data_IF_047459436426
#
_entry.id   IF_047459436426
#
_cell.length_a   1.000
_cell.length_b   1.000
_cell.length_c   1.000
_cell.angle_alpha   90.00
_cell.angle_beta   90.00
_cell.angle_gamma   90.00
#
_symmetry.space_group_name_H-M   'P 1'
#
loop_
_entity.id
_entity.type
_entity.pdbx_description
1 polymer ?
#
# COMPACT_ATOMS: atom_id res chain seq x y z
N UNK A 1 29.69 23.92 10.99
CA UNK A 1 28.64 24.68 12.50
C UNK A 1 27.40 23.97 12.41
N UNK A 2 27.72 22.87 13.00
CA UNK A 2 26.46 21.98 12.93
C UNK A 2 25.46 22.90 14.29
N UNK A 3 24.60 23.14 14.04
CA UNK A 3 23.10 23.98 14.52
C UNK A 3 22.43 22.81 15.51
N UNK A 4 23.25 22.48 17.14
CA UNK A 4 22.65 22.27 18.03
C UNK A 4 21.16 22.58 17.82
N UNK A 5 20.17 21.21 17.39
CA UNK A 5 18.74 21.82 17.17
C UNK A 5 18.24 21.11 18.92
N UNK A 6 17.80 22.02 19.79
CA UNK A 6 17.38 21.85 20.69
C UNK A 6 16.12 20.52 20.87
N UNK A 7 16.51 19.41 21.83
CA UNK A 7 15.65 18.42 22.33
C UNK A 7 13.95 18.53 22.09
N UNK A 8 14.03 20.03 22.73
CA UNK A 8 12.69 20.70 22.89
C UNK A 8 12.08 20.61 21.88
N UNK A 9 12.61 21.12 20.32
CA UNK A 9 12.16 21.76 19.19
C UNK A 9 12.42 20.57 18.68
N UNK A 10 12.82 19.37 18.67
CA UNK A 10 12.48 18.15 17.82
C UNK A 10 11.57 17.26 18.47
N UNK A 11 10.92 17.14 19.96
CA UNK A 11 10.15 16.69 20.76
C UNK A 11 8.40 17.78 20.07
N UNK A 12 8.44 18.91 20.27
CA UNK A 12 7.54 19.68 19.98
C UNK A 12 7.13 19.41 18.33
N UNK A 13 8.24 19.24 17.59
CA UNK A 13 7.91 19.04 16.02
C UNK A 13 6.83 17.25 16.17
N UNK A 14 7.81 16.76 16.26
CA UNK A 14 7.01 15.64 16.47
C UNK A 14 5.77 14.98 17.26
N UNK A 15 5.29 16.09 18.42
CA UNK A 15 3.69 16.28 18.53
C UNK A 15 3.09 16.90 18.15
N UNK A 16 3.68 18.02 17.18
CA UNK A 16 2.73 19.21 16.14
C UNK A 16 2.45 17.83 14.88
N UNK A 17 3.37 16.98 14.55
CA UNK A 17 2.85 16.20 13.55
C UNK A 17 2.03 15.25 13.56
N UNK A 18 2.33 14.53 14.86
CA UNK A 18 1.00 13.90 15.34
C UNK A 18 -0.27 14.35 15.72
N UNK A 19 -0.41 15.62 16.24
CA UNK A 19 -1.77 16.19 16.47
C UNK A 19 -2.42 16.60 14.81
N UNK A 20 -1.66 17.14 13.84
CA UNK A 20 -2.05 17.24 12.87
C UNK A 20 -2.52 16.15 12.19
N UNK A 21 -1.40 14.72 12.33
CA UNK A 21 -2.10 13.27 11.79
C UNK A 21 -3.64 13.32 12.17
N UNK A 22 -3.62 13.43 13.61
CA UNK A 22 -5.48 12.84 14.16
C UNK A 22 -6.45 14.15 13.67
N UNK A 23 -5.99 15.36 13.45
CA UNK A 23 -7.37 16.12 12.94
C UNK A 23 -7.06 16.20 11.16
N UNK A 24 -6.67 15.28 10.41
CA UNK A 24 -6.97 15.43 9.15
C UNK A 24 -7.17 14.06 8.82
N UNK A 25 -6.55 13.06 9.05
CA UNK A 25 -7.06 11.66 8.75
C UNK A 25 -8.64 11.41 8.89
N UNK A 26 -9.60 10.70 8.22
CA UNK A 26 -10.95 10.36 8.13
C UNK A 26 -10.54 9.39 9.90
N UNK A 27 -9.97 8.42 10.00
CA UNK A 27 -10.00 8.04 11.30
C UNK A 27 -8.15 7.59 11.37
N UNK A 28 -7.96 7.89 12.82
CA UNK A 28 -6.53 7.24 13.40
C UNK A 28 -6.56 6.38 14.92
N UNK A 29 -6.35 4.66 14.30
CA UNK A 29 -6.52 4.29 15.80
C UNK A 29 -5.37 4.58 16.47
N UNK A 30 -5.49 3.76 17.77
CA UNK A 30 -4.73 3.58 19.28
C UNK A 30 -3.60 3.45 18.54
N UNK A 31 -2.29 3.80 19.21
CA UNK A 31 -1.01 4.09 19.17
C UNK A 31 -0.43 3.90 17.48
N UNK A 32 -1.42 4.12 16.44
CA UNK A 32 -0.61 4.49 15.07
C UNK A 32 0.39 5.24 15.46
N UNK A 33 1.63 5.02 14.78
CA UNK A 33 2.99 6.13 14.73
C UNK A 33 3.06 5.88 13.03
N UNK A 34 2.78 6.80 12.51
CA UNK A 34 3.13 7.79 11.33
C UNK A 34 3.94 8.99 11.44
N UNK A 35 5.21 8.58 10.71
CA UNK A 35 6.46 8.89 10.47
C UNK A 35 6.28 10.32 9.34
N UNK A 36 7.19 10.90 8.98
CA UNK A 36 7.03 12.18 8.49
C UNK A 36 6.57 11.67 6.90
N UNK A 37 5.53 11.56 6.30
CA UNK A 37 5.16 12.00 5.11
C UNK A 37 5.60 12.14 3.93
N UNK A 38 5.99 11.69 2.60
CA UNK A 38 6.38 12.93 1.40
C UNK A 38 5.32 13.78 0.86
N UNK A 39 4.21 13.23 1.09
CA UNK A 39 2.62 13.87 0.49
C UNK A 39 1.92 13.12 0.92
N UNK A 40 0.80 13.63 1.23
CA UNK A 40 -0.56 13.34 1.68
C UNK A 40 -1.52 14.20 1.02
N UNK A 41 -2.38 13.59 0.22
CA UNK A 41 -3.51 13.80 -0.43
C UNK A 41 -5.18 13.45 -0.02
N UNK A 42 -6.06 14.25 -0.19
CA UNK A 42 -7.54 13.80 0.40
C UNK A 42 -7.31 12.79 2.16
N UNK A 43 -6.56 13.39 2.80
CA UNK A 43 -6.47 12.84 4.13
C UNK A 43 -7.84 12.20 5.14
N UNK A 44 -9.13 12.55 4.79
CA UNK A 44 -10.11 12.65 4.59
C UNK A 44 -10.84 10.98 4.31
N UNK A 45 -10.55 10.32 3.17
CA UNK A 45 -10.71 9.10 2.66
C UNK A 45 -9.80 8.20 3.23
N UNK A 46 -8.89 8.48 4.00
CA UNK A 46 -7.49 7.68 4.68
C UNK A 46 -8.14 7.29 6.02
N UNK A 47 -7.91 6.22 6.19
CA UNK A 47 -8.92 5.40 7.98
C UNK A 47 -7.29 4.85 8.07
N UNK A 48 -6.59 4.70 9.01
CA UNK A 48 -5.89 3.85 9.66
C UNK A 48 -6.54 3.13 11.07
N UNK A 49 -6.19 2.32 11.48
CA UNK A 49 -6.20 0.83 12.03
C UNK A 49 -5.16 1.66 13.27
N UNK A 50 -5.63 0.34 14.49
CA UNK A 50 -4.55 0.28 16.17
C UNK A 50 -3.69 -0.34 15.51
N UNK A 51 -2.30 0.30 16.62
CA UNK A 51 -0.99 -0.25 16.09
C UNK A 51 -0.49 -0.74 14.89
N UNK A 52 -0.15 0.75 13.77
CA UNK A 52 -0.18 0.88 12.32
C UNK A 52 0.85 1.41 12.43
N UNK A 53 1.92 0.91 12.04
CA UNK A 53 3.06 1.87 11.62
C UNK A 53 3.67 2.07 9.95
N UNK A 54 3.38 3.55 9.99
CA UNK A 54 3.60 3.93 8.60
C UNK A 54 5.24 4.62 8.49
N UNK A 55 6.24 4.39 7.74
CA UNK A 55 7.41 4.77 7.69
C UNK A 55 7.69 5.90 6.81
N UNK A 56 9.01 6.13 7.13
CA UNK A 56 9.28 8.11 6.32
C UNK A 56 9.18 8.25 4.87
N UNK A 57 8.82 9.50 4.77
CA UNK A 57 8.96 9.79 2.90
C UNK A 57 7.88 8.72 2.24
N UNK A 58 6.58 8.03 3.17
CA UNK A 58 5.61 7.65 2.16
C UNK A 58 4.76 8.53 1.78
N UNK A 59 4.43 8.28 0.42
CA UNK A 59 3.23 8.76 0.03
C UNK A 59 1.47 8.63 -0.38
N UNK A 60 1.13 9.01 0.38
CA UNK A 60 -0.49 8.17 0.92
C UNK A 60 -1.57 8.85 0.04
N UNK A 61 -2.27 8.67 -1.01
CA UNK A 61 -3.51 9.96 -1.54
C UNK A 61 -4.73 8.67 -1.12
N UNK A 62 -5.81 9.30 -1.32
CA UNK A 62 -7.24 9.17 -1.80
C UNK A 62 -8.45 9.85 -2.39
N UNK A 63 -7.62 9.96 -3.61
CA UNK A 63 -8.33 11.04 -4.66
C UNK A 63 -9.22 10.49 -5.62
N UNK A 64 -10.58 10.74 -5.55
CA UNK A 64 -11.45 10.75 -6.16
C UNK A 64 -11.46 11.66 -7.53
N UNK A 65 -10.18 10.76 -8.55
CA UNK A 65 -10.38 11.31 -9.80
C UNK A 65 -11.58 11.29 -10.84
N UNK A 66 -11.84 9.90 -10.59
CA UNK A 66 -12.86 9.57 -11.93
C UNK A 66 -14.55 9.26 -11.70
N UNK A 67 -15.18 11.01 -10.35
CA UNK A 67 -16.06 10.47 -10.05
C UNK A 67 -16.69 9.65 -8.92
N UNK A 68 -15.93 8.47 -8.89
CA UNK A 68 -16.25 7.44 -7.45
C UNK A 68 -16.72 8.03 -6.73
N UNK A 69 -17.49 7.42 -5.75
CA UNK A 69 -18.30 7.92 -4.32
C UNK A 69 -17.88 7.55 -3.69
N UNK A 70 -16.93 6.31 -3.54
CA UNK A 70 -16.33 5.47 -2.66
C UNK A 70 -14.80 5.65 -2.65
N UNK A 71 -14.36 6.45 -2.53
CA UNK A 71 -12.49 6.72 -2.63
C UNK A 71 -12.65 6.03 -1.44
N UNK A 72 -11.64 5.07 -0.88
CA UNK A 72 -11.48 5.13 0.60
C UNK A 72 -9.73 4.80 0.62
N UNK A 73 -9.14 5.01 1.39
CA UNK A 73 -7.78 4.09 1.54
C UNK A 73 -8.04 3.51 3.02
N UNK A 74 -7.54 1.85 3.34
CA UNK A 74 -7.88 1.65 4.76
C UNK A 74 -6.55 0.73 5.04
N UNK A 75 -6.31 1.03 6.10
CA UNK A 75 -5.31 0.13 6.90
C UNK A 75 -5.62 -0.37 7.90
N UNK A 76 -5.96 -1.99 8.25
CA UNK A 76 -5.94 -2.61 8.70
C UNK A 76 -4.73 -2.57 10.07
N UNK A 77 -5.34 -3.08 11.69
CA UNK A 77 -4.46 -3.24 12.62
C UNK A 77 -3.40 -4.03 12.72
N UNK A 78 -2.39 -3.38 13.23
CA UNK A 78 -0.87 -4.27 13.67
C UNK A 78 -0.33 -4.29 12.08
N UNK A 79 -0.77 -3.74 11.41
CA UNK A 79 -0.10 -3.39 9.83
C UNK A 79 1.21 -2.32 9.77
N UNK A 80 2.51 -3.14 8.94
CA UNK A 80 3.68 -1.94 8.85
C UNK A 80 3.77 -1.82 7.49
N UNK A 81 4.07 -0.47 7.38
CA UNK A 81 4.78 -0.17 6.33
C UNK A 81 5.74 0.41 6.41
N UNK A 82 6.53 0.34 5.37
CA UNK A 82 7.71 1.14 4.94
C UNK A 82 8.38 1.80 5.11
N UNK A 83 9.27 2.69 4.97
CA UNK A 83 9.35 3.79 4.07
C UNK A 83 9.41 4.18 2.63
N UNK A 84 9.01 5.48 2.38
CA UNK A 84 9.18 5.47 0.70
C UNK A 84 8.12 4.82 -0.26
N UNK A 85 6.96 4.26 0.94
CA UNK A 85 5.86 3.50 0.14
C UNK A 85 4.68 4.22 -0.67
N UNK A 86 4.27 4.11 -1.86
CA UNK A 86 3.42 5.13 -2.39
C UNK A 86 2.39 4.49 -2.69
N UNK A 87 1.42 4.45 -2.49
CA UNK A 87 0.15 4.09 -2.22
C UNK A 87 -1.05 5.31 -2.94
N UNK A 88 -1.46 5.25 -3.95
CA UNK A 88 -2.03 5.98 -5.06
C UNK A 88 -3.66 5.51 -5.21
N UNK A 89 -4.86 5.48 -4.05
CA UNK A 89 -5.99 5.31 -4.26
C UNK A 89 -6.87 6.17 -5.04
N UNK A 90 -7.70 5.85 -6.12
CA UNK A 90 -8.73 6.77 -6.60
C UNK A 90 -10.35 6.04 -6.76
N UNK A 91 -10.18 5.04 -6.53
CA UNK A 91 -11.33 4.25 -6.12
C UNK A 91 -11.20 3.73 -5.02
N UNK A 92 -11.00 2.00 -4.12
CA UNK A 92 -11.09 1.62 -3.27
C UNK A 92 -9.63 0.12 -2.89
N UNK A 93 -8.52 1.19 -1.99
CA UNK A 93 -7.27 0.50 -1.37
C UNK A 93 -7.82 -0.17 0.00
N UNK A 94 -7.45 -1.56 0.29
CA UNK A 94 -7.60 -2.30 1.62
C UNK A 94 -6.35 -3.36 1.85
N UNK A 95 -5.81 -2.72 2.94
CA UNK A 95 -4.98 -3.20 3.67
C UNK A 95 -5.42 -3.81 4.63
N UNK A 96 -5.04 -5.45 4.60
CA UNK A 96 -5.43 -6.02 5.83
C UNK A 96 -4.90 -5.70 7.19
N UNK A 97 -5.29 -6.64 8.14
CA UNK A 97 -4.44 -6.66 9.69
C UNK A 97 -3.13 -7.77 9.14
N UNK A 98 -2.60 -6.83 10.25
CA UNK A 98 -0.79 -8.06 10.34
C UNK A 98 -0.14 -7.98 9.48
N UNK A 99 -0.30 -6.72 8.43
CA UNK A 99 0.44 -6.93 6.81
C UNK A 99 1.90 -6.67 6.96
N UNK A 100 2.71 -6.89 6.63
CA UNK A 100 4.23 -6.73 6.75
C UNK A 100 4.53 -6.13 5.02
N UNK A 101 4.43 -4.91 5.28
CA UNK A 101 4.76 -4.02 3.86
C UNK A 101 6.18 -3.31 3.99
N UNK A 102 7.01 -4.00 2.99
CA UNK A 102 8.83 -3.06 3.27
C UNK A 102 9.06 -2.23 2.59
N UNK A 103 10.07 -1.98 2.46
CA UNK A 103 10.16 -0.05 1.85
C UNK A 103 10.01 -0.44 0.08
N UNK A 104 9.61 1.13 0.05
CA UNK A 104 9.50 1.63 -1.00
C UNK A 104 8.59 0.86 -2.26
N UNK A 105 7.46 0.06 -2.15
CA UNK A 105 6.46 -0.92 -2.28
C UNK A 105 5.19 0.38 -2.77
N UNK A 106 5.08 0.28 -4.35
CA UNK A 106 4.04 1.04 -4.92
C UNK A 106 3.08 0.28 -5.53
N UNK A 107 1.48 1.04 -4.53
CA UNK A 107 0.05 0.41 -4.74
C UNK A 107 -0.74 1.02 -5.25
N UNK A 108 -1.12 0.81 -6.53
CA UNK A 108 -2.05 1.96 -6.92
C UNK A 108 -3.88 1.01 -7.75
N UNK A 109 -4.82 1.36 -7.78
CA UNK A 109 -5.89 1.13 -8.32
C UNK A 109 -6.22 1.55 -9.28
N UNK A 110 -5.42 2.14 -10.26
CA UNK A 110 -5.47 2.92 -11.31
C UNK A 110 -3.98 3.17 -11.97
N UNK A 111 -4.18 3.92 -13.47
CA UNK A 111 -3.10 4.09 -14.44
C UNK A 111 -3.66 4.82 -15.60
N UNK A 112 -2.88 5.17 -15.86
CA UNK A 112 -3.46 6.64 -17.54
C UNK A 112 -3.74 5.74 -18.69
N UNK A 113 -4.89 6.24 -19.07
CA UNK A 113 -5.41 6.03 -20.73
C UNK A 113 -3.97 5.95 -21.01
N UNK A 114 -3.74 5.47 -22.11
CA UNK A 114 -3.31 5.54 -23.23
C UNK A 114 -4.00 4.57 -24.91
N UNK A 115 -4.56 4.32 -24.67
CA UNK A 115 -5.76 4.10 -25.70
C UNK A 115 -5.75 4.35 -27.21
N UNK A 116 -6.13 6.10 -26.78
CA UNK A 116 -5.62 6.72 -28.09
C UNK A 116 -4.50 7.23 -28.82
N UNK A 117 -3.91 6.86 -29.59
CA UNK A 117 -2.88 6.81 -30.13
C UNK A 117 -2.62 8.43 -30.64
N UNK A 118 -3.62 9.61 -31.07
CA UNK A 118 -3.46 10.59 -31.32
C UNK A 118 -3.76 11.55 -30.43
N UNK A 119 -3.26 11.27 -28.89
CA UNK A 119 -3.67 12.41 -27.41
C UNK A 119 -2.28 11.88 -26.75
N UNK A 120 -1.12 12.63 -26.60
CA UNK A 120 -0.15 12.16 -25.42
C UNK A 120 -0.92 11.93 -24.47
N UNK A 121 0.15 10.96 -24.13
CA UNK A 121 -0.22 10.20 -23.05
C UNK A 121 -0.97 11.55 -21.43
N UNK A 122 0.09 12.23 -21.50
CA UNK A 122 -0.03 13.18 -20.53
C UNK A 122 -1.18 13.97 -20.44
N UNK A 123 -2.04 14.26 -21.54
CA UNK A 123 -3.31 14.97 -21.73
C UNK A 123 -4.11 13.75 -21.71
N UNK A 124 -4.06 12.09 -21.25
CA UNK A 124 -4.75 11.51 -21.51
C UNK A 124 -5.38 11.34 -19.90
N UNK A 125 -6.43 11.11 -19.45
CA UNK A 125 -7.48 10.76 -18.55
C UNK A 125 -6.71 9.83 -17.51
N UNK A 126 -6.80 9.94 -16.23
CA UNK A 126 -6.41 8.84 -15.32
C UNK A 126 -7.94 7.23 -15.44
N UNK A 127 -7.29 5.84 -15.59
CA UNK A 127 -8.06 5.04 -15.61
C UNK A 127 -8.42 4.54 -14.61
N UNK A 128 -9.25 4.21 -13.64
CA UNK A 128 -9.91 3.39 -12.70
C UNK A 128 -9.77 2.01 -13.03
N UNK A 129 -9.02 1.17 -12.04
CA UNK A 129 -9.16 -0.49 -12.22
C UNK A 129 -10.41 -0.77 -11.23
N UNK A 130 -9.84 -1.98 -11.04
CA UNK A 130 -10.38 -2.51 -9.88
C UNK A 130 -9.93 -2.39 -8.64
N UNK A 131 -10.93 -2.54 -7.55
CA UNK A 131 -10.53 -2.20 -6.61
C UNK A 131 -9.11 -3.56 -5.66
N UNK A 132 -8.13 -2.88 -4.83
CA UNK A 132 -7.23 -3.22 -4.42
C UNK A 132 -6.87 -3.97 -3.14
N UNK A 133 -7.33 -5.23 -2.82
CA UNK A 133 -7.18 -5.63 -1.75
C UNK A 133 -5.71 -6.36 -1.05
N UNK A 134 -5.12 -6.02 0.09
CA UNK A 134 -3.90 -6.74 0.35
C UNK A 134 -4.09 -7.87 1.70
N UNK A 135 -4.76 -8.83 1.69
CA UNK A 135 -5.28 -10.16 2.63
C UNK A 135 -4.33 -9.77 4.24
N UNK A 136 -5.06 -10.48 5.16
CA UNK A 136 -4.74 -10.52 6.11
C UNK A 136 -3.00 -11.11 6.33
N UNK A 137 -2.00 -10.59 7.58
CA UNK A 137 -0.65 -12.07 7.53
C UNK A 137 -0.13 -11.33 6.69
N UNK A 138 -0.48 -11.08 5.08
CA UNK A 138 0.80 -11.04 3.89
C UNK A 138 1.72 -10.21 4.25
N UNK A 139 3.15 -10.66 3.79
CA UNK A 139 4.26 -9.97 3.11
C UNK A 139 4.16 -9.45 2.19
N UNK A 140 4.45 -8.10 1.60
CA UNK A 140 5.13 -7.57 0.51
C UNK A 140 6.65 -7.35 0.46
N UNK A 141 7.06 -7.46 -0.19
CA UNK A 141 8.50 -7.57 0.01
C UNK A 141 8.93 -6.10 -0.67
N UNK A 142 10.42 -5.43 -0.30
CA UNK A 142 10.45 -4.12 -0.86
C UNK A 142 10.90 -4.04 -2.44
N UNK A 143 10.39 -2.85 -2.94
CA UNK A 143 10.58 -2.56 -3.79
C UNK A 143 8.83 -3.45 -5.13
N UNK A 144 8.18 -3.93 -4.42
CA UNK A 144 6.99 -4.35 -5.19
C UNK A 144 6.17 -3.42 -5.69
N UNK A 145 5.47 -3.85 -6.79
CA UNK A 145 4.57 -2.59 -7.49
C UNK A 145 3.08 -3.63 -7.52
N UNK A 146 2.26 -3.43 -7.27
CA UNK A 146 0.79 -3.49 -7.02
C UNK A 146 0.16 -2.92 -8.13
N UNK A 147 -0.53 -3.42 -9.19
CA UNK A 147 -1.35 -2.26 -9.97
C UNK A 147 -2.85 -2.82 -10.42
N UNK A 148 -3.98 -2.64 -9.17
CA UNK A 148 -5.31 -2.78 -9.86
C UNK A 148 -5.13 -4.71 -9.87
N UNK A 149 -4.95 -4.83 -8.86
CA UNK A 149 -4.93 -6.32 -8.48
C UNK A 149 -4.81 -6.73 -6.81
N UNK A 150 -5.76 -7.88 -6.72
CA UNK A 150 -5.37 -8.23 -5.20
C UNK A 150 -4.28 -8.87 -4.65
N UNK A 151 -4.12 -9.58 -3.31
CA UNK A 151 -3.18 -10.26 -2.91
C UNK A 151 -4.28 -10.74 -1.75
N UNK A 152 -4.13 -12.17 -1.74
CA UNK A 152 -5.19 -13.11 -0.76
C UNK A 152 -4.38 -12.86 0.52
N UNK A 153 -4.70 -13.65 1.58
CA UNK A 153 -4.15 -13.26 2.78
C UNK A 153 -3.04 -14.62 3.22
N UNK A 154 -2.19 -14.20 4.19
CA UNK A 154 -0.86 -15.02 3.92
C UNK A 154 -0.40 -15.36 3.01
N UNK A 155 0.15 -14.11 2.33
CA UNK A 155 0.88 -14.60 0.70
C UNK A 155 1.76 -13.84 1.06
N UNK A 156 2.86 -13.83 -0.01
CA UNK A 156 4.44 -13.44 0.13
C UNK A 156 4.97 -13.26 -1.18
N UNK A 157 4.80 -11.76 -1.17
CA UNK A 157 5.37 -11.46 -2.83
C UNK A 157 6.83 -10.97 -2.70
N UNK A 158 7.56 -11.93 -3.43
CA UNK A 158 8.99 -11.28 -3.16
C UNK A 158 9.34 -10.06 -3.59
N UNK A 159 10.38 -9.88 -3.37
CA UNK A 159 11.22 -8.19 -3.56
C UNK A 159 11.28 -7.87 -5.80
N UNK A 160 10.92 -7.07 -5.69
CA UNK A 160 11.05 -6.23 -7.22
C UNK A 160 10.51 -6.95 -7.92
N UNK A 161 8.94 -7.52 -7.42
CA UNK A 161 7.89 -8.18 -8.26
C UNK A 161 7.05 -7.08 -8.65
N UNK A 162 6.16 -7.48 -9.65
CA UNK A 162 4.93 -6.75 -10.24
C UNK A 162 3.73 -7.45 -10.27
N UNK A 163 2.74 -7.17 -9.53
CA UNK A 163 1.41 -7.88 -9.62
C UNK A 163 0.72 -7.11 -10.27
N UNK A 164 0.23 -7.81 -11.49
CA UNK A 164 -1.16 -6.82 -12.40
C UNK A 164 -2.57 -8.22 -12.32
N UNK A 165 -2.19 -9.06 -11.83
CA UNK A 165 -3.49 -10.30 -11.91
C UNK A 165 -3.31 -10.64 -10.39
N UNK A 166 -4.47 -11.01 -9.97
CA UNK A 166 -4.78 -11.91 -8.67
C UNK A 166 -3.94 -12.33 -8.19
N UNK A 167 -3.84 -12.39 -6.74
CA UNK A 167 -2.84 -13.54 -6.41
C UNK A 167 -3.63 -14.08 -5.22
N UNK A 168 -4.09 -15.37 -5.34
CA UNK A 168 -5.20 -16.15 -3.78
C UNK A 168 -4.43 -16.77 -2.94
N UNK A 169 -4.89 -16.62 -1.89
CA UNK A 169 -4.52 -16.98 -0.74
C UNK A 169 -3.45 -17.83 0.05
N UNK A 170 -2.62 -17.69 0.43
CA UNK A 170 -1.66 -18.91 1.02
C UNK A 170 -0.08 -19.06 -0.29
N UNK A 171 -0.78 -17.84 -0.77
CA UNK A 171 0.80 -18.31 -2.14
C UNK A 171 1.87 -17.45 -2.01
N UNK A 172 3.22 -17.97 -2.41
CA UNK A 172 4.48 -17.27 -2.53
C UNK A 172 3.99 -16.94 -4.46
N UNK A 173 4.61 -15.22 -4.52
CA UNK A 173 4.62 -15.12 -5.99
C UNK A 173 5.98 -13.87 -6.41
N UNK A 174 6.81 -14.35 -7.23
CA UNK A 174 7.81 -13.53 -7.35
C UNK A 174 7.65 -13.01 -9.22
N UNK A 175 8.55 -11.86 -9.40
CA UNK A 175 8.63 -11.95 -10.83
C UNK A 175 8.15 -10.90 -11.68
N UNK A 176 8.41 -10.20 -12.81
CA UNK A 176 7.54 -9.47 -13.40
C UNK A 176 6.92 -9.63 -14.29
N UNK A 177 5.86 -10.54 -14.85
CA UNK A 177 4.91 -9.97 -13.97
C UNK A 177 4.93 -11.53 -13.44
N UNK A 178 4.18 -10.97 -11.62
CA UNK A 178 4.49 -11.71 -10.86
C UNK A 178 3.64 -13.54 -10.89
N UNK A 179 4.36 -14.40 -10.64
CA UNK A 179 4.12 -15.66 -10.79
C UNK A 179 3.70 -16.19 -9.20
N UNK A 180 2.82 -17.25 -9.14
CA UNK A 180 3.22 -17.96 -8.41
C UNK A 180 4.30 -19.11 -7.94
N UNK A 181 4.81 -19.44 -7.30
CA UNK A 181 6.07 -20.22 -7.22
C UNK A 181 5.56 -21.59 -6.19
N UNK A 182 4.74 -20.96 -5.11
CA UNK A 182 4.12 -21.98 -4.22
C UNK A 182 2.99 -21.76 -3.68
N UNK A 183 2.39 -22.80 -3.58
CA UNK A 183 0.97 -23.15 -2.84
C UNK A 183 0.98 -23.61 -1.37
N UNK A 184 0.26 -22.97 -0.34
CA UNK A 184 0.22 -23.79 1.14
C UNK A 184 -0.89 -24.95 0.97
N UNK A 185 -0.40 -26.33 0.95
CA UNK A 185 -1.48 -27.36 1.00
C UNK A 185 -1.85 -27.19 2.41
N UNK A 186 -3.07 -27.08 2.54
CA UNK A 186 -3.69 -26.68 4.00
C UNK A 186 -3.98 -28.20 5.02
N UNK A 187 -4.14 -29.34 4.18
CA UNK A 187 -4.73 -30.58 4.45
C UNK A 187 -3.41 -31.19 5.06
N UNK A 188 -1.48 -31.20 4.41
CA UNK A 188 -1.24 -31.33 4.92
C UNK A 188 0.12 -30.86 5.17
N UNK A 189 -0.29 -29.39 5.99
CA UNK A 189 0.36 -28.08 6.51
C UNK A 189 1.99 -27.80 5.44
N UNK A 190 2.25 -28.05 4.68
CA UNK A 190 3.42 -27.72 3.76
C UNK A 190 3.31 -26.73 3.39
N UNK A 191 4.40 -25.94 2.41
CA UNK A 191 4.55 -25.58 1.15
C UNK A 191 4.92 -25.99 0.15
N UNK A 192 3.60 -26.00 -0.96
CA UNK A 192 4.59 -27.29 -2.29
C UNK A 192 4.52 -26.01 -3.23
N UNK A 193 5.97 -26.18 -4.21
CA UNK A 193 6.28 -25.89 -5.41
C UNK A 193 4.88 -26.34 -6.24
N UNK A 194 4.77 -24.92 -7.67
CA UNK A 194 3.90 -25.21 -8.52
C UNK A 194 4.67 -25.45 -9.63
N UNK A 195 4.41 -26.83 -10.19
CA UNK A 195 4.96 -27.24 -10.87
C UNK A 195 4.43 -25.86 -12.07
N UNK A 196 5.33 -25.91 -13.20
CA UNK A 196 4.96 -25.00 -14.24
C UNK A 196 4.32 -25.70 -15.61
N UNK A 197 3.42 -26.56 -15.15
CA UNK A 197 2.90 -27.39 -16.06
C UNK A 197 1.58 -27.53 -16.07
N UNK A 198 0.44 -26.66 -15.18
CA UNK A 198 -0.80 -26.54 -15.26
C UNK A 198 -0.66 -24.91 -14.99
#
# INVERSE_FOLDING_TARGET
>A
MHKYISKFKVLWYYLSLHWYYILVFAKIGKNARIQKLLRLECPEHIFIGDDVNIGANSWLAANPLTGQTDCNLIIGNRTYIGNFAHIYCIGKITIGENVLIADKVYISDNLHRYEDVNIAILDQSVKQLKNVLIGDGSWIGENVCIIGANVGRNCVIGANSVVTKDIPDFCVAVGSPAKVIKRFNTEMGIWEKVNKNN
#
